data_IF_740505591020
#
_entry.id   IF_740505591020
#
_cell.length_a   1.000
_cell.length_b   1.000
_cell.length_c   1.000
_cell.angle_alpha   90.00
_cell.angle_beta   90.00
_cell.angle_gamma   90.00
#
_symmetry.space_group_name_H-M   'P 1'
#
loop_
_entity.id
_entity.type
_entity.pdbx_description
1 polymer ?
#
# COMPACT_ATOMS: atom_id res chain seq x y z
N UNK A 1 15.39 5.20 -17.14
CA UNK A 1 14.75 6.43 -17.17
C UNK A 1 14.32 7.40 -15.93
N UNK A 2 14.24 6.86 -14.76
CA UNK A 2 13.51 7.38 -13.39
C UNK A 2 14.77 7.90 -12.78
N UNK A 3 16.17 7.32 -12.91
CA UNK A 3 17.52 8.49 -12.45
C UNK A 3 17.74 9.67 -13.22
N UNK A 4 17.15 9.73 -14.75
CA UNK A 4 17.35 10.77 -15.30
C UNK A 4 16.19 11.67 -15.14
N UNK A 5 14.96 11.57 -14.73
CA UNK A 5 14.07 12.16 -13.95
C UNK A 5 14.42 12.97 -12.84
N UNK A 6 14.39 11.83 -11.68
CA UNK A 6 15.18 12.44 -10.32
C UNK A 6 16.28 13.65 -10.24
N UNK A 7 17.43 14.15 -11.56
CA UNK A 7 18.21 14.51 -11.86
C UNK A 7 17.26 16.02 -12.63
N UNK A 8 16.56 15.56 -12.90
CA UNK A 8 15.74 16.84 -14.07
C UNK A 8 15.22 17.19 -13.14
N UNK A 9 14.29 16.65 -12.55
CA UNK A 9 13.35 17.44 -11.90
C UNK A 9 13.17 18.40 -10.76
N UNK A 10 14.23 18.28 -9.71
CA UNK A 10 14.95 19.76 -9.22
C UNK A 10 14.82 20.75 -9.78
N UNK A 11 15.58 20.79 -11.11
CA UNK A 11 15.54 21.82 -11.61
C UNK A 11 14.03 22.64 -12.61
N UNK A 12 13.10 21.93 -12.18
CA UNK A 12 12.04 22.15 -12.40
C UNK A 12 10.90 22.20 -11.46
N UNK A 13 11.39 21.80 -10.25
CA UNK A 13 10.63 21.74 -9.05
C UNK A 13 8.88 22.38 -9.05
N UNK A 14 9.70 23.77 -9.36
CA UNK A 14 8.92 24.80 -9.24
C UNK A 14 7.21 25.06 -9.90
N UNK A 15 7.47 24.39 -11.45
CA UNK A 15 6.60 23.97 -12.21
C UNK A 15 5.61 23.22 -11.42
N UNK A 16 6.15 22.56 -10.55
CA UNK A 16 5.02 21.00 -10.63
C UNK A 16 3.96 21.56 -9.99
N UNK A 17 2.67 21.10 -9.93
CA UNK A 17 1.15 21.47 -9.26
C UNK A 17 1.48 20.34 -7.67
N UNK A 18 0.90 20.55 -6.34
CA UNK A 18 0.80 20.02 -5.15
C UNK A 18 0.80 17.87 -5.70
N UNK A 19 -0.60 17.83 -6.52
CA UNK A 19 -0.50 16.31 -7.24
C UNK A 19 0.44 15.74 -7.72
N UNK A 20 0.63 16.90 -8.65
CA UNK A 20 2.02 16.08 -9.34
C UNK A 20 3.48 16.10 -8.42
N UNK A 21 3.57 16.71 -8.02
CA UNK A 21 4.76 16.16 -6.67
C UNK A 21 4.37 14.90 -5.68
N UNK A 22 3.14 15.26 -5.51
CA UNK A 22 2.43 14.16 -4.54
C UNK A 22 2.88 12.80 -5.45
N UNK A 23 2.27 12.65 -6.85
CA UNK A 23 2.67 11.58 -7.62
C UNK A 23 3.81 11.12 -7.76
N UNK A 24 4.43 12.28 -8.13
CA UNK A 24 5.99 11.74 -8.37
C UNK A 24 6.74 11.25 -7.11
N UNK A 25 6.44 11.94 -6.09
CA UNK A 25 7.23 11.13 -4.87
C UNK A 25 6.73 9.86 -4.47
N UNK A 26 5.23 9.24 -4.74
CA UNK A 26 5.06 8.23 -4.24
C UNK A 26 5.27 7.48 -5.24
N UNK A 27 5.96 7.56 -6.78
CA UNK A 27 5.89 6.46 -7.65
C UNK A 27 7.80 5.78 -7.47
N UNK A 28 8.11 7.03 -6.73
CA UNK A 28 9.31 7.27 -6.00
C UNK A 28 9.59 5.52 -5.06
N UNK A 29 8.90 5.80 -4.11
CA UNK A 29 8.63 5.47 -3.44
C UNK A 29 7.90 4.34 -3.40
N UNK A 30 6.73 3.71 -4.47
CA UNK A 30 6.58 2.33 -4.89
C UNK A 30 7.28 1.44 -5.73
N UNK A 31 8.52 2.55 -6.34
CA UNK A 31 9.59 1.44 -7.39
C UNK A 31 10.55 1.20 -6.52
N UNK A 32 10.92 1.96 -5.14
CA UNK A 32 11.72 1.46 -4.59
C UNK A 32 13.45 2.54 -5.20
N UNK A 33 12.96 3.62 -5.86
CA UNK A 33 14.26 4.32 -6.55
C UNK A 33 14.51 5.15 -5.52
N UNK A 34 16.05 5.93 -5.27
CA UNK A 34 16.70 6.70 -4.29
C UNK A 34 16.79 7.96 -5.53
N UNK A 35 16.29 8.50 -4.79
CA UNK A 35 16.41 10.48 -5.60
C UNK A 35 16.95 11.49 -4.68
N UNK A 36 17.96 11.37 -4.02
CA UNK A 36 17.95 12.38 -2.65
C UNK A 36 17.93 13.55 -3.20
N UNK A 37 17.89 14.30 -4.31
CA UNK A 37 17.98 15.20 -4.74
C UNK A 37 16.81 15.93 -5.00
N UNK A 38 15.95 15.33 -5.55
CA UNK A 38 14.54 15.25 -6.13
C UNK A 38 13.47 15.46 -4.56
N UNK A 39 13.63 14.05 -3.49
CA UNK A 39 13.47 14.29 -2.48
C UNK A 39 13.99 15.64 -1.50
N UNK A 40 14.80 16.25 -1.63
CA UNK A 40 15.29 17.72 -0.71
C UNK A 40 14.27 18.46 -1.16
N UNK A 41 14.41 18.89 -3.17
CA UNK A 41 13.89 19.44 -3.49
C UNK A 41 12.53 19.67 -3.43
N UNK A 42 11.47 18.89 -3.45
CA UNK A 42 10.36 18.40 -3.21
C UNK A 42 10.08 18.56 -1.34
N UNK A 43 10.84 18.59 -0.48
CA UNK A 43 10.95 19.17 1.06
C UNK A 43 10.44 20.92 0.87
N UNK A 44 11.30 21.61 -0.09
CA UNK A 44 11.46 22.90 -0.07
C UNK A 44 10.11 23.61 -0.59
N UNK A 45 9.53 22.55 -1.97
CA UNK A 45 8.51 22.84 -2.53
C UNK A 45 6.93 22.81 -1.94
N UNK A 46 7.00 21.80 -1.23
CA UNK A 46 6.01 20.62 -0.90
C UNK A 46 4.95 21.86 0.13
N UNK A 47 5.45 22.84 1.02
CA UNK A 47 4.92 23.95 2.03
C UNK A 47 4.47 24.67 1.12
N UNK A 48 4.58 25.22 -0.19
CA UNK A 48 3.60 26.41 -0.79
C UNK A 48 2.32 25.68 -1.11
N UNK A 49 2.00 24.06 -1.13
CA UNK A 49 0.85 23.60 -2.04
C UNK A 49 -0.03 22.92 -0.89
N UNK A 50 0.27 22.66 0.21
CA UNK A 50 -0.30 22.35 1.27
C UNK A 50 -1.89 22.47 2.00
N UNK A 51 -2.32 23.78 1.42
CA UNK A 51 -3.58 24.44 1.46
C UNK A 51 -4.39 23.57 0.04
N UNK A 52 -3.85 23.65 -0.81
CA UNK A 52 -4.36 22.87 -1.88
C UNK A 52 -4.47 21.55 -2.17
N UNK A 53 -3.69 20.94 -1.11
CA UNK A 53 -3.76 19.13 -1.30
C UNK A 53 -4.59 18.77 0.09
N UNK A 54 -4.78 20.24 0.94
CA UNK A 54 -6.04 19.86 2.01
C UNK A 54 -7.57 19.34 1.22
N UNK A 55 -7.34 19.65 -0.22
CA UNK A 55 -9.18 19.10 -1.03
C UNK A 55 -8.76 18.57 -2.09
N UNK A 56 -7.23 17.76 -2.24
CA UNK A 56 -6.90 16.60 -3.10
C UNK A 56 -6.49 15.51 -2.05
N UNK A 57 -8.18 14.89 -1.97
CA UNK A 57 -8.07 13.08 -1.38
C UNK A 57 -6.81 12.59 -1.91
N UNK A 58 -6.42 12.15 -3.04
CA UNK A 58 -5.94 11.36 -3.49
C UNK A 58 -4.56 11.80 -3.63
N UNK A 59 -4.13 13.20 -4.05
CA UNK A 59 -2.63 13.45 -3.19
C UNK A 59 -2.33 13.03 -2.22
N UNK A 60 -2.94 13.63 -1.08
CA UNK A 60 -3.19 13.36 0.32
C UNK A 60 -2.60 11.87 0.86
N UNK A 61 -3.83 11.12 0.26
CA UNK A 61 -3.51 9.80 0.50
C UNK A 61 -2.43 9.12 -0.06
N UNK A 62 -1.68 9.52 -1.11
CA UNK A 62 -0.55 9.45 -1.62
C UNK A 62 0.90 9.98 -0.84
N UNK A 63 0.63 11.04 -0.45
CA UNK A 63 1.55 11.61 0.62
C UNK A 63 1.70 10.87 1.99
N UNK A 64 0.56 10.28 2.52
CA UNK A 64 0.91 9.44 3.58
C UNK A 64 1.55 8.07 3.35
N UNK A 65 1.43 7.18 2.08
CA UNK A 65 2.42 6.59 1.97
C UNK A 65 3.46 6.69 1.51
N UNK A 66 4.42 8.22 1.07
CA UNK A 66 5.30 8.66 1.02
C UNK A 66 5.73 8.79 2.51
N UNK A 67 4.92 9.19 3.47
CA UNK A 67 5.41 9.58 5.16
C UNK A 67 5.99 8.12 5.58
N UNK A 68 4.84 7.18 5.63
CA UNK A 68 5.58 6.02 5.92
C UNK A 68 6.37 5.51 5.53
N UNK A 69 6.84 5.22 3.76
CA UNK A 69 8.17 4.62 3.38
C UNK A 69 9.22 5.45 3.81
N UNK A 70 8.75 6.60 4.23
CA UNK A 70 10.08 7.66 4.65
C UNK A 70 10.75 7.45 6.26
N UNK A 71 9.62 6.56 6.43
CA UNK A 71 9.66 6.59 8.27
C UNK A 71 10.20 5.58 8.22
N UNK A 72 10.09 4.54 7.68
CA UNK A 72 10.23 3.08 7.24
C UNK A 72 11.76 2.41 6.61
N UNK A 73 11.73 2.90 5.28
CA UNK A 73 12.58 2.34 4.62
C UNK A 73 14.00 3.62 4.24
N UNK A 74 13.63 4.66 4.28
CA UNK A 74 14.18 5.80 4.08
C UNK A 74 14.89 6.94 4.34
N UNK A 75 16.25 7.10 4.30
CA UNK A 75 16.43 8.36 5.72
C UNK A 75 17.08 9.54 5.12
N UNK A 76 15.50 10.00 3.84
CA UNK A 76 15.59 11.22 3.30
C UNK A 76 14.99 11.93 4.38
N UNK A 77 15.75 12.53 5.12
CA UNK A 77 15.95 13.11 6.35
C UNK A 77 14.79 14.66 6.52
N UNK A 78 15.20 15.40 5.13
CA UNK A 78 14.58 17.22 4.99
C UNK A 78 12.97 16.65 4.89
N UNK A 79 12.50 15.67 4.12
CA UNK A 79 10.91 15.43 3.33
C UNK A 79 9.91 14.88 4.63
N UNK A 80 10.86 14.22 5.22
CA UNK A 80 9.84 13.17 6.55
C UNK A 80 9.41 14.39 7.81
N UNK A 81 9.99 15.37 8.04
CA UNK A 81 9.54 16.52 8.96
C UNK A 81 8.70 17.08 8.70
N UNK A 82 8.86 17.50 7.43
CA UNK A 82 7.70 18.73 6.56
C UNK A 82 6.25 17.46 6.29
N UNK A 83 5.94 16.52 6.45
CA UNK A 83 5.06 15.38 6.05
C UNK A 83 4.93 15.31 7.61
N UNK A 84 5.17 15.06 8.71
CA UNK A 84 5.52 15.05 9.91
C UNK A 84 4.36 15.85 10.27
N UNK A 85 4.47 17.36 9.91
CA UNK A 85 3.72 18.49 10.65
C UNK A 85 2.37 18.21 10.49
N UNK A 86 2.15 17.87 8.76
CA UNK A 86 0.46 17.29 8.38
C UNK A 86 0.04 15.62 8.54
N UNK A 87 0.68 15.50 9.10
CA UNK A 87 0.21 13.70 9.41
C UNK A 87 -1.15 13.16 9.36
N UNK A 88 -1.70 14.37 10.53
CA UNK A 88 -3.45 13.89 10.37
C UNK A 88 -3.76 14.00 9.13
N UNK A 89 -3.36 15.11 8.59
CA UNK A 89 -4.65 15.56 7.28
C UNK A 89 -4.41 14.21 5.83
N UNK A 90 -2.64 13.86 6.40
CA UNK A 90 -2.75 12.80 5.14
C UNK A 90 -3.39 11.47 5.72
N UNK A 91 -3.21 10.85 7.27
CA UNK A 91 -3.94 9.79 7.34
C UNK A 91 -5.68 9.76 7.28
N UNK A 92 -6.17 11.09 7.38
CA UNK A 92 -7.18 11.24 6.92
C UNK A 92 -8.01 10.85 5.47
N UNK A 93 -7.29 11.62 4.55
CA UNK A 93 -7.22 11.35 3.47
C UNK A 93 -6.93 9.66 3.15
N UNK A 94 -6.28 9.03 3.76
CA UNK A 94 -5.76 7.87 2.98
C UNK A 94 -6.80 6.76 3.86
N UNK A 95 -7.54 7.41 4.80
CA UNK A 95 -8.60 6.26 5.51
C UNK A 95 -10.00 6.65 5.17
N UNK A 96 -9.97 7.72 3.97
CA UNK A 96 -11.74 8.33 3.51
C UNK A 96 -12.01 7.31 2.81
N UNK A 97 -11.36 6.14 2.20
CA UNK A 97 -11.76 5.19 1.70
C UNK A 97 -12.83 3.99 2.01
N UNK A 98 -14.04 4.11 1.41
CA UNK A 98 -14.82 2.92 2.37
C UNK A 98 -14.52 1.87 1.74
N UNK A 99 -13.32 1.09 3.04
CA UNK A 99 -13.54 -0.51 2.88
C UNK A 99 -14.58 -1.21 3.11
N UNK A 100 -15.14 -1.82 1.71
CA UNK A 100 -16.24 -2.87 1.33
C UNK A 100 -15.90 -4.23 1.02
N UNK A 101 -15.81 -5.22 2.04
CA UNK A 101 -15.29 -6.49 1.86
C UNK A 101 -15.88 -6.77 0.35
N UNK A 102 -15.14 -7.29 -0.66
CA UNK A 102 -16.08 -8.27 -1.76
C UNK A 102 -16.53 -9.71 -1.52
N UNK A 103 -17.64 -9.83 -1.80
CA UNK A 103 -18.11 -11.59 -1.43
C UNK A 103 -17.03 -12.63 -2.03
N UNK A 104 -16.05 -12.56 -2.64
CA UNK A 104 -14.75 -13.47 -2.46
C UNK A 104 -14.37 -13.56 -1.33
N UNK A 105 -13.78 -11.76 -0.53
CA UNK A 105 -13.12 -11.91 0.27
C UNK A 105 -14.09 -12.25 1.55
N UNK A 106 -15.53 -11.91 1.65
CA UNK A 106 -16.32 -12.59 2.51
C UNK A 106 -16.28 -14.04 2.56
N UNK A 107 -16.07 -15.11 1.23
CA UNK A 107 -16.08 -16.17 1.15
C UNK A 107 -14.76 -16.71 1.71
N UNK A 108 -13.68 -15.94 1.55
CA UNK A 108 -12.06 -16.11 2.21
C UNK A 108 -12.28 -16.41 3.61
N UNK A 109 -13.10 -15.49 4.10
CA UNK A 109 -12.98 -15.51 5.77
C UNK A 109 -13.58 -16.15 6.08
N UNK A 110 -14.74 -16.74 5.74
CA UNK A 110 -15.79 -17.56 6.38
C UNK A 110 -15.20 -19.04 6.24
N UNK A 111 -14.22 -19.54 5.41
CA UNK A 111 -13.61 -20.49 5.30
C UNK A 111 -12.03 -20.38 6.01
N UNK A 112 -11.82 -19.42 6.14
CA UNK A 112 -10.13 -19.33 6.71
C UNK A 112 -11.26 -19.37 8.36
N UNK A 113 -12.45 -19.09 9.11
CA UNK A 113 -13.10 -19.12 10.36
C UNK A 113 -13.63 -20.64 10.31
N UNK A 114 -14.16 -21.30 9.48
CA UNK A 114 -14.43 -23.27 9.30
C UNK A 114 -13.26 -23.87 9.84
N UNK A 115 -11.86 -22.95 9.52
CA UNK A 115 -10.40 -23.93 9.25
C UNK A 115 -10.19 -23.61 10.76
N UNK A 116 -10.60 -22.66 11.67
CA UNK A 116 -10.47 -22.72 12.78
C UNK A 116 -9.32 -21.60 12.64
N UNK A 117 -9.22 -20.66 11.86
CA UNK A 117 -7.95 -19.50 11.74
C UNK A 117 -8.83 -18.57 12.51
N UNK A 118 -9.21 -17.87 13.73
CA UNK A 118 -9.61 -16.64 13.83
C UNK A 118 -8.72 -15.97 13.59
N UNK A 119 -9.19 -14.74 13.61
CA UNK A 119 -8.59 -13.26 12.98
C UNK A 119 -9.99 -12.06 13.30
N UNK A 120 -9.21 -10.70 12.74
CA UNK A 120 -10.36 -9.50 12.58
C UNK A 120 -10.17 -9.21 11.31
N UNK A 121 -11.62 -9.05 10.54
CA UNK A 121 -11.83 -8.43 9.57
C UNK A 121 -11.53 -7.28 8.89
N UNK A 122 -10.80 -6.56 8.22
CA UNK A 122 -10.72 -5.09 7.71
C UNK A 122 -10.30 -4.35 8.98
N UNK A 123 -8.85 -5.51 9.14
CA UNK A 123 -8.33 -4.46 10.20
C UNK A 123 -7.32 -3.68 10.22
N UNK A 124 -7.17 -1.88 10.47
CA UNK A 124 -6.50 -0.94 10.74
C UNK A 124 -5.61 -1.66 11.21
N UNK A 125 -3.86 -1.21 10.91
CA UNK A 125 -2.70 -1.46 11.59
C UNK A 125 -2.79 0.22 12.59
N UNK A 126 -1.78 0.38 13.01
CA UNK A 126 -1.44 1.54 14.06
C UNK A 126 -1.00 2.31 13.17
N UNK A 127 -0.07 1.53 12.12
CA UNK A 127 0.43 2.50 10.69
C UNK A 127 -1.03 2.93 10.13
N UNK A 128 -1.74 3.07 10.00
CA UNK A 128 -3.12 3.14 8.95
C UNK A 128 -3.44 2.10 8.35
N UNK A 129 -2.49 1.55 7.53
CA UNK A 129 -2.48 0.02 6.50
C UNK A 129 -4.10 -1.21 6.84
N UNK A 130 -4.69 -1.15 5.75
CA UNK A 130 -5.74 -2.20 6.01
C UNK A 130 -5.41 -3.20 5.50
N UNK A 131 -5.96 -4.35 6.30
CA UNK A 131 -5.20 -5.51 6.43
C UNK A 131 -7.29 -6.54 6.14
N UNK A 132 -6.90 -7.59 5.02
CA UNK A 132 -8.25 -7.86 4.92
C UNK A 132 -8.76 -8.92 5.80
N UNK A 133 -7.81 -9.76 6.25
CA UNK A 133 -8.26 -10.84 7.65
C UNK A 133 -6.58 -10.96 8.07
N UNK A 134 -6.87 -10.28 9.52
CA UNK A 134 -5.54 -10.25 10.29
C UNK A 134 -5.68 -10.89 11.78
N UNK A 135 -4.49 -11.49 11.98
CA UNK A 135 -4.53 -11.85 13.60
C UNK A 135 -3.23 -10.79 13.96
N UNK A 136 -3.53 -10.18 14.82
CA UNK A 136 -2.95 -8.47 15.42
C UNK A 136 -2.08 -8.98 16.37
N UNK A 137 -2.23 -10.42 17.28
CA UNK A 137 -1.38 -10.91 18.38
C UNK A 137 -0.01 -11.56 17.80
N UNK A 138 -0.26 -12.30 16.83
CA UNK A 138 0.68 -12.85 16.09
C UNK A 138 1.64 -12.11 14.86
N UNK A 139 1.19 -10.98 14.35
CA UNK A 139 0.93 -9.81 13.23
C UNK A 139 1.16 -11.03 12.13
N UNK A 140 0.21 -11.76 11.85
CA UNK A 140 -0.36 -12.51 10.14
C UNK A 140 -1.19 -12.34 10.17
N UNK A 141 -1.36 -12.25 8.40
CA UNK A 141 -2.57 -11.35 7.77
C UNK A 141 -2.53 -12.98 6.73
N UNK A 142 -4.23 -12.27 5.95
CA UNK A 142 -4.65 -13.00 4.71
C UNK A 142 -5.13 -11.93 3.93
N UNK A 143 -4.61 -11.56 2.65
CA UNK A 143 -5.14 -10.62 1.87
C UNK A 143 -5.93 -11.29 0.41
N UNK A 144 -6.81 -10.74 0.49
CA UNK A 144 -7.62 -11.32 -1.11
C UNK A 144 -7.14 -10.17 -2.14
N UNK A 145 -6.55 -10.87 -3.19
CA UNK A 145 -6.31 -10.03 -3.99
C UNK A 145 -7.50 -10.52 -5.59
N UNK A 146 -8.11 -9.41 -5.80
CA UNK A 146 -9.07 -9.07 -6.89
C UNK A 146 -8.24 -8.70 -8.10
N UNK A 147 -9.11 -8.59 -8.84
CA UNK A 147 -8.44 -8.10 -10.72
C UNK A 147 -8.15 -6.98 -10.49
N UNK A 148 -8.32 -6.06 -9.91
CA UNK A 148 -7.96 -4.76 -9.94
C UNK A 148 -6.02 -4.49 -9.08
N UNK A 149 -5.96 -6.26 -8.41
CA UNK A 149 -4.48 -5.89 -8.33
C UNK A 149 -3.43 -6.47 -8.74
N UNK A 150 -4.00 -7.16 -10.15
CA UNK A 150 -3.29 -7.39 -10.90
C UNK A 150 -2.92 -6.48 -12.17
N UNK A 151 -1.76 -6.38 -12.96
CA UNK A 151 -1.33 -5.77 -14.40
C UNK A 151 -1.31 -6.86 -15.47
N UNK A 152 -2.71 -7.26 -16.02
CA UNK A 152 -1.99 -8.82 -17.64
C UNK A 152 -1.31 -8.11 -18.22
N UNK A 153 -0.32 -9.27 -18.43
CA UNK A 153 1.26 -8.70 -19.25
C UNK A 153 1.35 -10.61 -19.81
N UNK A 154 2.14 -10.76 -20.87
CA UNK A 154 2.12 -11.83 -21.56
C UNK A 154 2.29 -13.11 -21.03
N UNK A 155 3.13 -12.68 -20.07
CA UNK A 155 3.55 -13.75 -19.16
C UNK A 155 2.80 -14.04 -17.84
N UNK A 156 1.19 -13.42 -18.03
CA UNK A 156 0.82 -13.78 -16.60
C UNK A 156 0.30 -12.66 -15.84
N UNK A 157 -0.69 -12.77 -14.89
CA UNK A 157 -0.79 -11.74 -14.14
C UNK A 157 0.14 -11.28 -12.93
N UNK A 158 0.86 -10.00 -13.27
CA UNK A 158 1.92 -9.60 -11.65
C UNK A 158 0.82 -8.44 -11.15
N UNK A 159 1.66 -8.46 -9.56
CA UNK A 159 0.71 -7.25 -8.92
C UNK A 159 1.41 -5.99 -9.63
N UNK A 160 0.24 -5.17 -9.24
CA UNK A 160 0.47 -4.00 -9.38
C UNK A 160 1.10 -2.66 -8.47
N UNK A 161 1.62 -1.84 -8.83
CA UNK A 161 2.69 -1.03 -7.88
C UNK A 161 2.34 -0.89 -6.95
N UNK A 162 0.76 -0.47 -6.32
CA UNK A 162 0.23 -0.24 -5.45
C UNK A 162 0.42 -1.32 -4.17
N UNK A 163 -0.32 -2.08 -4.65
CA UNK A 163 -0.63 -3.88 -3.93
C UNK A 163 0.67 -4.16 -3.29
N UNK A 164 2.09 -4.39 -4.44
CA UNK A 164 3.47 -4.75 -4.28
C UNK A 164 3.68 -3.83 -2.76
N UNK A 165 3.88 -2.76 -2.65
CA UNK A 165 3.90 -1.27 -1.92
C UNK A 165 3.73 -1.97 -0.10
N UNK A 166 2.26 -1.51 -0.56
CA UNK A 166 1.67 -2.40 0.44
C UNK A 166 2.44 -3.34 1.19
N UNK A 167 2.00 -4.31 0.42
CA UNK A 167 2.84 -5.87 1.47
C UNK A 167 4.28 -5.77 1.42
N UNK A 168 4.74 -4.64 0.87
CA UNK A 168 6.24 -4.45 0.90
C UNK A 168 6.69 -3.43 2.42
N UNK A 169 5.94 -2.42 2.99
CA UNK A 169 5.74 -1.63 3.90
C UNK A 169 5.06 -2.52 5.33
N UNK A 170 4.17 -4.04 4.73
CA UNK A 170 3.61 -4.34 5.61
C UNK A 170 4.43 -5.29 6.52
N UNK A 171 5.57 -5.72 5.80
CA UNK A 171 6.32 -6.77 5.97
C UNK A 171 7.62 -6.17 6.93
N UNK A 172 7.83 -4.81 6.29
CA UNK A 172 8.82 -3.68 7.23
C UNK A 172 8.62 -3.74 8.40
N UNK A 173 7.21 -3.35 8.88
CA UNK A 173 6.29 -3.22 9.77
C UNK A 173 6.27 -4.71 10.71
N UNK A 174 7.17 -5.62 10.64
CA UNK A 174 6.87 -7.03 11.05
C UNK A 174 5.24 -7.55 10.39
N UNK A 175 4.86 -7.54 9.92
CA UNK A 175 3.91 -7.82 9.56
C UNK A 175 4.09 -9.31 8.37
N UNK A 176 3.78 -11.13 8.44
CA UNK A 176 3.50 -11.89 7.97
C UNK A 176 2.55 -12.01 6.62
N UNK A 177 2.36 -11.87 6.04
CA UNK A 177 0.99 -11.67 4.93
C UNK A 177 0.90 -12.95 3.82
N UNK A 178 0.25 -13.44 3.39
CA UNK A 178 -0.33 -14.68 2.63
C UNK A 178 -1.92 -14.33 1.84
N UNK A 179 -1.25 -13.93 0.15
CA UNK A 179 -2.06 -13.29 -0.70
C UNK A 179 -3.06 -14.86 -1.07
N UNK A 180 -4.13 -14.52 -1.61
CA UNK A 180 -5.40 -15.61 -1.93
C UNK A 180 -5.77 -14.29 -3.22
N UNK A 181 -5.01 -14.84 -4.29
CA UNK A 181 -5.28 -14.30 -5.36
C UNK A 181 -6.82 -14.82 -6.16
N UNK A 182 -7.43 -14.10 -6.73
CA UNK A 182 -8.51 -13.81 -7.24
C UNK A 182 -8.73 -15.27 -8.44
N UNK A 183 -7.72 -15.61 -9.26
CA UNK A 183 -7.58 -16.38 -10.35
C UNK A 183 -7.41 -17.91 -9.89
N UNK A 184 -6.49 -18.06 -8.42
CA UNK A 184 -6.30 -19.10 -7.69
C UNK A 184 -8.00 -19.59 -6.98
N UNK A 185 -8.58 -18.58 -6.21
CA UNK A 185 -10.01 -18.79 -5.74
C UNK A 185 -11.42 -18.84 -6.30
N UNK A 186 -11.17 -18.32 -7.59
CA UNK A 186 -12.78 -18.59 -7.83
C UNK A 186 -12.93 -19.75 -8.45
N UNK A 187 -11.70 -20.46 -9.20
CA UNK A 187 -12.13 -21.81 -9.68
C UNK A 187 -12.38 -22.92 -8.82
N UNK A 188 -11.16 -22.91 -7.30
CA UNK A 188 -11.19 -23.96 -6.37
C UNK A 188 -12.47 -23.79 -5.49
N UNK A 189 -13.75 -22.06 -5.56
CA UNK A 189 -14.68 -22.20 -4.99
C UNK A 189 -15.56 -23.12 -5.79
N UNK A 190 -15.74 -23.17 -6.94
CA UNK A 190 -16.53 -24.11 -8.31
C UNK A 190 -16.04 -25.30 -7.49
N UNK A 191 -14.89 -25.57 -7.42
CA UNK A 191 -14.68 -27.69 -7.00
C UNK A 191 -15.12 -27.42 -6.33
N UNK A 192 -14.98 -27.01 -5.10
CA UNK A 192 -15.18 -27.14 -3.55
C UNK A 192 -13.63 -27.90 -2.94
N UNK A 193 -12.80 -27.39 -3.76
CA UNK A 193 -11.40 -27.84 -3.28
C UNK A 193 -10.84 -26.49 -2.03
N UNK A 194 -11.28 -25.95 -1.36
CA UNK A 194 -10.42 -24.15 -0.94
C UNK A 194 -10.11 -24.68 0.43
N UNK A 195 -10.44 -25.86 0.95
CA UNK A 195 -9.81 -26.24 2.68
C UNK A 195 -8.37 -26.26 2.81
N UNK A 196 -7.78 -27.28 1.30
CA UNK A 196 -6.57 -27.83 0.76
C UNK A 196 -5.61 -26.38 0.69
N UNK A 197 -6.49 -25.64 0.17
CA UNK A 197 -5.67 -24.45 -0.47
C UNK A 197 -5.59 -23.51 0.27
N UNK A 198 -6.38 -23.51 1.29
CA UNK A 198 -6.49 -22.54 2.37
C UNK A 198 -5.52 -22.97 3.21
N UNK A 199 -5.29 -24.16 3.97
CA UNK A 199 -4.20 -24.90 4.55
C UNK A 199 -2.90 -24.49 3.97
N UNK A 200 -2.41 -24.60 2.49
CA UNK A 200 -1.57 -24.26 1.89
C UNK A 200 -0.79 -23.27 2.26
N UNK A 201 -1.96 -21.52 2.13
CA UNK A 201 -1.86 -20.36 2.71
C UNK A 201 -1.89 -20.64 4.20
N UNK A 202 -2.17 -20.81 5.20
CA UNK A 202 -2.19 -20.45 5.92
C UNK A 202 -0.81 -21.47 6.96
N UNK A 203 0.37 -22.40 5.90
CA UNK A 203 1.30 -22.66 6.25
C UNK A 203 2.47 -22.27 5.84
N UNK A 204 2.44 -20.91 4.80
CA UNK A 204 3.12 -19.92 4.34
C UNK A 204 3.51 -18.35 5.86
N UNK A 205 2.57 -18.66 6.89
CA UNK A 205 2.42 -17.55 7.92
C UNK A 205 3.13 -17.82 8.69
N UNK A 206 3.50 -19.00 9.23
CA UNK A 206 4.71 -19.57 10.30
C UNK A 206 5.66 -19.54 10.06
#
# INVERSE_FOLDING_TARGET
MFDAIGEAAPRSIGSFTGQGLANTLWAYCVLGVDAPQFFTAAAEALPAHIDRLREDFAASSQLYQVFLYLQIESPHQKLLPVLAEHRQLWLDAFWNDSIRPSQSQLGVSHALNVLGWEHEDELRTEDGLSLDMAQPSTKTAVEFDGPTHYLQGPDGPSLDGRTAFKMRLLGRLGWTCAAVPYFEWDPLLASGATEPYLRGVLARLR
#
